data_IF_164887921111
#
_entry.id   IF_164887921111
#
_cell.length_a   1.000
_cell.length_b   1.000
_cell.length_c   1.000
_cell.angle_alpha   90.00
_cell.angle_beta   90.00
_cell.angle_gamma   90.00
#
_symmetry.space_group_name_H-M   'P 1'
#
loop_
_entity.id
_entity.type
_entity.pdbx_description
1 polymer ?
#
# COMPACT_ATOMS: atom_id res chain seq x y z
N UNK A 1 -7.01 16.02 16.95
CA UNK A 1 -7.61 16.65 15.79
C UNK A 1 -7.41 15.93 14.34
N UNK A 2 -8.22 16.43 13.45
CA UNK A 2 -8.53 15.54 12.45
C UNK A 2 -7.68 15.39 11.44
N UNK A 3 -7.29 14.39 10.94
CA UNK A 3 -5.99 14.45 9.70
C UNK A 3 -6.80 14.79 8.68
N UNK A 4 -6.52 14.67 7.62
CA UNK A 4 -6.95 14.68 5.91
C UNK A 4 -6.32 13.54 5.16
N UNK A 5 -7.34 12.31 4.37
CA UNK A 5 -6.87 11.72 3.60
C UNK A 5 -6.93 12.64 2.19
N UNK A 6 -6.45 12.53 0.97
CA UNK A 6 -6.51 13.26 0.04
C UNK A 6 -5.60 11.80 -1.11
N UNK A 7 -6.25 12.33 -2.46
CA UNK A 7 -5.28 11.73 -3.67
C UNK A 7 -3.86 12.29 -3.67
N UNK A 8 -2.35 11.40 -4.30
CA UNK A 8 -1.86 12.17 -3.68
C UNK A 8 -1.12 13.04 -5.20
N UNK A 9 -0.40 14.23 -5.23
CA UNK A 9 -0.49 14.86 -5.89
C UNK A 9 1.33 14.55 -6.87
N UNK A 10 1.96 14.83 -8.03
CA UNK A 10 3.44 14.44 -8.19
C UNK A 10 4.09 15.52 -6.80
N UNK A 11 3.62 16.36 -6.56
CA UNK A 11 3.90 17.52 -5.90
C UNK A 11 4.18 17.09 -4.60
N UNK A 12 3.81 15.46 -4.34
CA UNK A 12 4.05 15.14 -2.80
C UNK A 12 5.00 14.44 -2.69
N UNK A 13 6.03 13.92 -3.77
CA UNK A 13 6.89 12.60 -3.81
C UNK A 13 8.02 13.24 -2.90
N UNK A 14 8.76 14.24 -3.09
CA UNK A 14 9.58 14.29 -2.26
C UNK A 14 9.04 14.28 -0.46
N UNK A 15 7.83 14.27 -0.17
CA UNK A 15 7.68 14.24 1.20
C UNK A 15 7.29 12.51 1.38
N UNK A 16 6.38 12.12 0.39
CA UNK A 16 6.43 10.53 0.07
C UNK A 16 7.65 9.97 0.48
N UNK A 17 8.83 10.23 -0.25
CA UNK A 17 10.01 9.57 -0.63
C UNK A 17 10.74 9.80 0.85
N UNK A 18 10.62 10.73 2.08
CA UNK A 18 11.21 11.19 3.18
C UNK A 18 10.66 10.29 4.09
N UNK A 19 9.02 9.81 3.94
CA UNK A 19 8.43 9.36 4.88
C UNK A 19 8.78 7.97 4.69
N UNK A 20 9.08 7.10 3.70
CA UNK A 20 9.56 6.00 2.80
C UNK A 20 11.08 5.34 3.71
N UNK A 21 11.95 6.81 3.81
CA UNK A 21 13.38 6.65 3.66
C UNK A 21 13.49 5.56 4.88
N UNK A 22 13.35 5.30 6.11
CA UNK A 22 13.60 4.90 7.34
C UNK A 22 13.34 3.37 6.95
N UNK A 23 12.15 3.20 6.38
CA UNK A 23 12.11 1.59 6.11
C UNK A 23 12.91 0.95 4.94
N UNK A 24 13.10 1.78 3.66
CA UNK A 24 13.93 1.75 2.68
C UNK A 24 15.44 0.97 3.48
N UNK A 25 15.45 1.69 4.39
CA UNK A 25 17.05 1.50 4.92
C UNK A 25 17.08 0.22 5.69
N UNK A 26 15.85 0.14 6.43
CA UNK A 26 15.39 -0.98 7.08
C UNK A 26 15.29 -2.53 6.54
N UNK A 27 15.34 -2.03 5.03
CA UNK A 27 15.03 -3.37 4.25
C UNK A 27 13.64 -3.87 4.23
N UNK A 28 13.01 -3.23 4.83
CA UNK A 28 11.36 -3.33 4.80
C UNK A 28 10.78 -3.10 3.72
N UNK A 29 11.13 -2.06 2.83
CA UNK A 29 10.57 -1.59 1.90
C UNK A 29 11.81 -1.57 0.19
N UNK A 30 11.31 -1.69 -0.98
CA UNK A 30 11.91 -1.47 -1.88
C UNK A 30 12.51 -0.03 -1.92
N UNK A 31 13.44 0.39 -2.62
CA UNK A 31 13.50 1.74 -3.16
C UNK A 31 12.87 1.81 -3.95
N UNK A 32 11.76 3.54 -4.48
CA UNK A 32 11.77 3.95 -5.04
C UNK A 32 12.49 5.36 -5.81
N UNK A 33 12.71 5.48 -6.64
CA UNK A 33 13.25 6.85 -7.25
C UNK A 33 11.91 7.96 -7.40
N UNK A 34 12.17 9.07 -7.44
CA UNK A 34 11.53 10.08 -6.99
C UNK A 34 10.33 10.12 -8.18
N UNK A 35 10.76 9.96 -9.31
CA UNK A 35 10.18 9.91 -10.74
C UNK A 35 9.59 8.76 -10.31
N UNK A 36 9.79 7.79 -9.84
CA UNK A 36 8.42 6.79 -9.51
C UNK A 36 7.59 6.63 -8.90
N UNK A 37 7.94 8.11 -8.33
CA UNK A 37 6.81 7.77 -7.01
C UNK A 37 6.05 9.53 -7.85
N UNK A 38 6.55 9.49 -8.36
CA UNK A 38 5.82 10.94 -9.04
C UNK A 38 4.97 10.31 -10.24
N UNK A 39 5.17 9.12 -10.81
CA UNK A 39 4.89 8.48 -12.09
C UNK A 39 3.22 7.82 -11.15
N UNK A 40 3.28 7.49 -9.93
CA UNK A 40 2.51 6.39 -9.33
C UNK A 40 1.35 7.42 -8.45
N UNK A 41 1.72 8.76 -8.15
CA UNK A 41 0.71 9.67 -7.33
C UNK A 41 -0.97 9.80 -7.93
N UNK A 42 -0.79 9.11 -8.88
CA UNK A 42 -2.49 9.26 -9.34
C UNK A 42 -3.00 7.62 -8.53
N UNK A 43 -2.15 6.87 -8.05
CA UNK A 43 -2.20 5.60 -7.49
C UNK A 43 -2.12 5.24 -5.88
N UNK A 44 -1.84 6.67 -5.41
CA UNK A 44 -1.60 7.08 -3.81
C UNK A 44 -2.71 8.01 -3.47
N UNK A 45 -2.70 7.26 -2.31
CA UNK A 45 -2.99 7.95 -1.07
C UNK A 45 -2.14 8.46 0.23
N UNK A 46 -2.27 10.12 0.74
CA UNK A 46 -1.76 10.28 1.85
C UNK A 46 -2.71 10.96 2.67
N UNK A 47 -2.24 10.82 4.00
CA UNK A 47 -2.88 11.17 5.31
C UNK A 47 -2.00 12.42 5.73
N UNK A 48 -2.79 13.54 5.49
CA UNK A 48 -2.31 14.94 6.85
C UNK A 48 -2.51 15.10 8.11
N UNK A 49 -1.41 15.42 8.80
CA UNK A 49 -1.98 15.65 9.83
C UNK A 49 -1.03 17.18 9.94
N UNK A 50 -1.89 18.32 10.52
CA UNK A 50 -1.37 20.26 10.31
C UNK A 50 -0.54 20.11 9.24
N UNK A 51 -1.11 19.68 7.69
CA UNK A 51 -0.64 19.97 6.63
C UNK A 51 0.64 18.92 6.66
N UNK A 52 1.05 17.93 7.34
CA UNK A 52 2.20 17.64 6.86
C UNK A 52 1.83 16.03 6.98
N UNK A 53 2.57 15.35 5.67
CA UNK A 53 2.31 14.12 5.39
C UNK A 53 2.76 13.19 6.36
N UNK A 54 1.96 12.34 6.92
CA UNK A 54 2.52 10.94 8.33
C UNK A 54 1.87 10.04 7.91
N UNK A 55 0.97 9.51 6.31
CA UNK A 55 0.86 8.42 6.10
C UNK A 55 0.77 8.48 4.71
N UNK A 56 0.93 7.14 3.86
CA UNK A 56 0.80 7.16 2.83
C UNK A 56 0.10 5.87 2.39
N UNK A 57 -0.16 4.90 1.35
CA UNK A 57 0.31 3.80 0.66
C UNK A 57 -0.43 4.07 -0.78
N UNK A 58 0.12 2.81 -1.48
CA UNK A 58 -0.34 3.05 -3.07
C UNK A 58 -0.97 1.80 -3.67
N UNK A 59 -1.48 1.54 -4.70
CA UNK A 59 -2.83 0.54 -5.51
C UNK A 59 -0.98 0.36 -6.42
N UNK A 60 -0.97 -1.06 -6.43
CA UNK A 60 -0.78 -1.37 -8.34
C UNK A 60 -1.70 -2.39 -8.29
N UNK A 61 -2.22 -2.47 -9.73
CA UNK A 61 -3.10 -3.11 -10.62
C UNK A 61 -2.48 -4.51 -11.22
N UNK A 62 -2.51 -5.69 -11.14
CA UNK A 62 -1.51 -6.84 -11.87
C UNK A 62 -2.89 -7.07 -12.87
N UNK A 63 -4.28 -6.54 -12.70
CA UNK A 63 -5.51 -7.07 -14.06
C UNK A 63 -6.56 -6.02 -13.63
N UNK A 64 -7.03 -6.45 -14.22
CA UNK A 64 -8.58 -5.93 -14.15
C UNK A 64 -9.06 -5.74 -13.15
N UNK A 65 -8.84 -6.92 -12.16
CA UNK A 65 -9.93 -7.82 -11.10
C UNK A 65 -8.89 -8.12 -9.78
N UNK A 66 -7.43 -7.60 -10.12
CA UNK A 66 -6.39 -8.31 -8.42
C UNK A 66 -5.41 -6.15 -8.41
N UNK A 67 -6.12 -5.89 -7.46
CA UNK A 67 -5.17 -4.52 -7.40
C UNK A 67 -4.56 -5.53 -5.66
N UNK A 68 -3.06 -4.73 -5.71
CA UNK A 68 -2.68 -4.93 -4.48
C UNK A 68 -2.47 -3.50 -3.94
N UNK A 69 -2.51 -3.90 -2.57
CA UNK A 69 -2.26 -2.83 -1.51
C UNK A 69 -0.43 -2.48 -1.06
N UNK A 70 0.04 -1.54 -1.51
CA UNK A 70 1.86 -1.76 -1.73
C UNK A 70 1.67 -0.12 -0.64
N UNK A 71 3.14 -0.48 0.24
CA UNK A 71 3.92 0.52 0.59
C UNK A 71 3.01 1.29 1.92
N UNK A 72 2.77 0.78 2.73
CA UNK A 72 1.75 1.20 3.82
C UNK A 72 2.53 1.54 4.98
N UNK A 73 2.84 3.07 5.13
CA UNK A 73 3.52 3.33 5.86
C UNK A 73 2.83 4.64 6.59
N UNK A 74 3.22 4.40 8.27
CA UNK A 74 3.01 5.61 9.05
C UNK A 74 4.02 5.81 9.96
N UNK A 75 4.19 7.34 9.90
CA UNK A 75 4.83 7.50 10.63
C UNK A 75 4.92 7.68 12.47
N UNK A 76 6.45 7.18 12.45
CA UNK A 76 6.48 6.56 14.12
C UNK A 76 5.87 7.41 15.09
N UNK A 77 5.52 8.61 14.97
CA UNK A 77 4.99 9.91 15.86
C UNK A 77 3.37 9.90 15.57
N UNK A 78 2.91 9.18 14.76
CA UNK A 78 1.89 9.13 14.33
C UNK A 78 0.98 8.02 14.70
N UNK A 79 1.43 6.49 14.88
CA UNK A 79 1.27 5.40 14.61
C UNK A 79 -0.02 4.95 16.25
N UNK A 80 -0.23 4.13 15.86
CA UNK A 80 -1.76 3.77 17.04
C UNK A 80 -2.72 4.55 17.12
N UNK A 81 -3.12 5.62 16.08
CA UNK A 81 -4.12 6.52 15.94
C UNK A 81 -5.38 5.88 15.00
N UNK A 82 -5.26 4.89 14.60
CA UNK A 82 -5.93 4.31 13.35
C UNK A 82 -5.74 4.85 11.91
N UNK A 83 -4.93 5.36 11.96
CA UNK A 83 -4.57 5.95 10.34
C UNK A 83 -4.54 4.89 9.42
N UNK A 84 -3.40 4.01 9.83
CA UNK A 84 -3.28 2.82 9.09
C UNK A 84 -4.93 2.50 8.14
N UNK A 85 -5.83 1.64 9.21
CA UNK A 85 -7.09 1.62 8.61
C UNK A 85 -7.70 2.37 7.85
N UNK A 86 -7.58 3.82 7.82
CA UNK A 86 -8.20 5.01 7.57
C UNK A 86 -7.67 4.69 5.98
N UNK A 87 -6.06 4.99 5.63
CA UNK A 87 -5.24 4.34 4.79
C UNK A 87 -5.90 3.49 3.65
N UNK A 88 -5.92 2.25 3.94
CA UNK A 88 -6.65 1.26 3.52
C UNK A 88 -7.95 1.25 2.96
N UNK A 89 -8.53 1.15 3.76
CA UNK A 89 -10.07 1.74 3.20
C UNK A 89 -9.93 3.10 2.05
N UNK A 90 -9.69 3.94 2.80
CA UNK A 90 -9.73 5.22 1.27
C UNK A 90 -8.68 4.41 0.14
N UNK A 91 -7.68 3.58 0.00
CA UNK A 91 -7.24 3.29 -1.10
C UNK A 91 -8.14 2.30 -1.44
N UNK A 92 -8.64 1.31 -0.87
CA UNK A 92 -9.91 0.70 -1.26
C UNK A 92 -10.85 1.43 -2.12
N UNK A 93 -11.58 2.20 -1.57
CA UNK A 93 -12.44 3.49 -2.27
C UNK A 93 -11.93 4.17 -3.51
N UNK A 94 -10.83 3.79 -3.85
CA UNK A 94 -9.98 4.63 -4.76
C UNK A 94 -9.92 3.73 -6.15
N UNK A 95 -9.06 2.37 -5.46
CA UNK A 95 -9.61 1.81 -6.58
C UNK A 95 -10.53 0.96 -7.15
N UNK A 96 -11.29 1.29 -5.98
CA UNK A 96 -12.92 1.31 -7.25
C UNK A 96 -13.27 1.85 -7.85
N UNK A 97 -13.41 3.24 -7.22
CA UNK A 97 -12.98 4.44 -8.56
C UNK A 97 -12.49 4.17 -9.61
N UNK A 98 -11.47 3.65 -9.65
CA UNK A 98 -10.53 3.87 -10.73
C UNK A 98 -10.96 2.56 -11.53
N UNK A 99 -11.37 0.99 -11.06
CA UNK A 99 -11.67 -0.01 -11.93
C UNK A 99 -13.23 -0.29 -11.70
N UNK A 100 -13.71 -0.77 -13.23
CA UNK A 100 -15.08 -1.29 -13.16
C UNK A 100 -15.70 -2.65 -12.71
N UNK A 101 -14.57 -3.12 -12.78
CA UNK A 101 -14.63 -4.49 -13.08
C UNK A 101 -14.82 -5.12 -11.90
N UNK A 102 -15.96 -6.44 -11.41
CA UNK A 102 -16.63 -6.32 -10.53
C UNK A 102 -16.46 -7.91 -10.05
N UNK A 103 -15.93 -8.86 -9.17
CA UNK A 103 -15.75 -8.56 -8.11
C UNK A 103 -14.21 -8.32 -7.90
N UNK A 104 -13.33 -7.44 -6.78
CA UNK A 104 -11.95 -6.36 -6.98
C UNK A 104 -11.78 -7.41 -5.86
N UNK A 105 -10.48 -8.19 -6.33
CA UNK A 105 -9.51 -8.64 -4.80
C UNK A 105 -8.72 -7.71 -4.66
N UNK A 106 -8.31 -7.26 -3.20
CA UNK A 106 -7.25 -6.65 -3.03
C UNK A 106 -6.51 -7.39 -2.55
N UNK A 107 -5.29 -8.00 -2.49
CA UNK A 107 -4.14 -8.05 -1.32
C UNK A 107 -2.84 -7.34 -1.01
N UNK A 108 -2.45 -7.59 0.38
CA UNK A 108 -1.25 -6.96 0.13
C UNK A 108 -0.37 -8.01 1.15
N UNK A 109 0.96 -7.92 1.06
CA UNK A 109 2.39 -9.14 1.61
C UNK A 109 2.95 -8.03 2.41
N UNK A 110 2.70 -8.36 3.87
CA UNK A 110 3.01 -7.68 5.29
C UNK A 110 3.66 -8.70 6.13
N UNK A 111 4.25 -7.95 7.04
CA UNK A 111 5.05 -8.35 8.21
C UNK A 111 4.10 -8.67 9.49
N UNK A 112 2.92 -7.55 9.49
CA UNK A 112 2.00 -7.24 10.15
C UNK A 112 0.41 -7.79 9.94
N UNK A 113 -0.09 -9.10 9.37
CA UNK A 113 -1.07 -9.79 8.67
C UNK A 113 -2.45 -9.65 9.80
N UNK A 114 -2.12 -9.13 11.16
CA UNK A 114 -3.48 -9.09 12.20
C UNK A 114 -3.89 -7.57 12.21
N UNK A 115 -3.05 -6.47 11.70
CA UNK A 115 -3.62 -5.55 11.12
C UNK A 115 -4.65 -5.57 10.12
N UNK A 116 -4.01 -6.03 9.24
CA UNK A 116 -4.88 -5.92 7.73
C UNK A 116 -6.04 -6.99 7.91
N UNK A 117 -6.38 -8.24 9.06
CA UNK A 117 -7.24 -9.10 9.63
C UNK A 117 -8.52 -8.35 9.94
N UNK A 118 -8.08 -7.02 10.95
CA UNK A 118 -8.66 -5.85 11.56
C UNK A 118 -9.36 -5.31 10.28
N UNK A 119 -8.87 -4.74 9.06
CA UNK A 119 -9.47 -4.55 8.54
C UNK A 119 -10.41 -5.21 7.58
N UNK A 120 -10.56 -6.32 7.43
CA UNK A 120 -11.46 -7.58 6.87
C UNK A 120 -10.60 -8.27 6.08
N UNK A 121 -9.12 -8.34 5.79
CA UNK A 121 -8.48 -9.69 5.32
C UNK A 121 -8.24 -10.75 5.74
N UNK A 122 -7.95 -11.69 4.90
CA UNK A 122 -7.78 -13.09 5.49
C UNK A 122 -6.41 -13.68 4.51
N UNK A 123 -5.78 -14.30 6.00
CA UNK A 123 -4.50 -14.60 5.17
C UNK A 123 -4.57 -15.87 4.26
N UNK A 124 -3.56 -15.75 3.30
CA UNK A 124 -3.23 -16.62 2.24
C UNK A 124 -1.83 -17.08 2.18
N UNK A 125 -1.91 -17.60 1.08
CA UNK A 125 -0.19 -18.09 0.51
C UNK A 125 -0.01 -17.05 -0.66
N UNK A 126 1.43 -16.74 -0.82
CA UNK A 126 1.83 -15.41 -1.96
C UNK A 126 1.99 -16.39 -3.71
N UNK A 127 1.53 -17.67 -3.00
CA UNK A 127 1.18 -18.77 -4.74
C UNK A 127 0.10 -17.95 -5.03
N UNK A 128 -0.91 -17.80 -4.55
CA UNK A 128 -1.83 -16.97 -4.85
C UNK A 128 -2.35 -16.05 -5.68
N UNK A 129 -0.92 -15.47 -5.74
CA UNK A 129 -0.61 -14.16 -6.74
C UNK A 129 0.49 -14.56 -7.71
N UNK A 130 0.48 -15.62 -8.67
CA UNK A 130 1.31 -15.32 -9.45
C UNK A 130 1.99 -14.31 -10.25
N UNK A 131 0.77 -13.51 -10.12
CA UNK A 131 1.51 -12.57 -11.51
C UNK A 131 2.67 -11.33 -10.53
N UNK A 132 2.28 -11.33 -9.08
CA UNK A 132 3.04 -10.53 -8.27
C UNK A 132 4.44 -11.16 -8.43
N UNK A 133 4.40 -12.43 -8.16
CA UNK A 133 5.42 -13.09 -8.14
C UNK A 133 6.75 -13.08 -9.31
N UNK A 134 5.99 -13.29 -10.67
CA UNK A 134 6.70 -13.64 -11.88
C UNK A 134 7.37 -12.00 -12.12
N UNK A 135 5.98 -10.98 -11.79
CA UNK A 135 6.60 -9.66 -11.71
C UNK A 135 7.35 -8.74 -11.45
N UNK A 136 7.39 -9.15 -10.12
CA UNK A 136 8.44 -8.61 -9.21
C UNK A 136 8.89 -9.12 -8.22
N UNK A 137 8.63 -10.43 -7.63
CA UNK A 137 9.34 -10.98 -6.58
C UNK A 137 10.06 -11.99 -6.97
N UNK A 138 10.19 -12.52 -8.03
CA UNK A 138 11.19 -13.27 -8.76
C UNK A 138 12.17 -12.00 -9.12
N UNK A 139 12.56 -11.19 -9.33
CA UNK A 139 13.30 -10.06 -9.49
C UNK A 139 14.16 -9.28 -7.84
N UNK A 140 13.16 -9.89 -6.78
CA UNK A 140 13.39 -9.32 -5.40
C UNK A 140 14.73 -9.84 -4.94
N UNK A 141 15.33 -8.99 -4.89
CA UNK A 141 16.76 -9.52 -3.84
C UNK A 141 16.52 -10.06 -2.26
N UNK A 142 15.17 -9.99 -1.91
CA UNK A 142 14.84 -10.38 -0.49
C UNK A 142 14.41 -12.31 -1.22
N UNK A 143 13.94 -12.25 -2.47
CA UNK A 143 13.22 -13.52 -2.89
C UNK A 143 13.15 -14.89 -2.26
N UNK A 144 14.45 -15.39 -2.00
CA UNK A 144 14.96 -16.41 -0.90
C UNK A 144 14.41 -16.28 0.19
N UNK A 145 14.42 -14.80 0.64
CA UNK A 145 14.53 -14.61 2.44
C UNK A 145 13.66 -13.88 2.92
N UNK A 146 12.12 -13.77 2.35
CA UNK A 146 11.15 -12.88 2.29
C UNK A 146 10.06 -13.44 3.78
N UNK A 147 9.79 -12.85 4.63
CA UNK A 147 9.40 -13.34 5.77
C UNK A 147 7.80 -12.59 5.61
N UNK A 148 7.41 -12.43 4.59
CA UNK A 148 6.13 -11.17 4.48
C UNK A 148 4.88 -12.05 4.52
N UNK A 149 3.60 -12.12 4.86
CA UNK A 149 2.94 -13.16 4.55
C UNK A 149 1.89 -12.61 3.82
N UNK A 150 0.82 -13.14 2.70
CA UNK A 150 -0.40 -12.69 2.32
C UNK A 150 -1.58 -12.21 2.85
N UNK A 151 -2.43 -11.69 2.41
CA UNK A 151 -3.60 -11.30 2.84
C UNK A 151 -4.14 -10.64 1.86
N UNK A 152 -6.01 -10.70 1.89
CA UNK A 152 -6.49 -10.88 1.05
C UNK A 152 -7.93 -10.50 1.52
N UNK A 153 -8.52 -9.49 0.27
CA UNK A 153 -9.91 -9.58 0.48
C UNK A 153 -10.78 -8.77 -0.94
N UNK A 154 -11.92 -9.48 -0.78
CA UNK A 154 -12.68 -9.28 -1.75
C UNK A 154 -13.81 -8.24 -1.91
N UNK A 155 -13.64 -7.62 -3.00
CA UNK A 155 -14.52 -6.16 -2.82
C UNK A 155 -16.08 -6.79 -2.91
N UNK A 156 -16.94 -6.22 -2.20
CA UNK A 156 -18.18 -6.86 -2.31
C UNK A 156 -19.18 -5.93 -3.61
N UNK A 157 -19.43 -6.88 -4.66
CA UNK A 157 -20.49 -6.74 -5.60
C UNK A 157 -19.61 -5.15 -6.23
#
# INVERSE_FOLDING_TARGET
>A
MAGIIRDATPTDAADIAALLKPYVEKKILLHRSLDEIRENADKTVVYLDQGRIVGTTSLVFFSETLCEIRALVIDDTAQGSGIGKKLVLAAEEKALRLQTARPLKFFALTYTPEFFERVGYQRTTKDMFPEKIYEVCNFCLRKDDCHEIAVQKISAG
#
